data_IF_338397008062
#
_entry.id   IF_338397008062
#
_cell.length_a   1.000
_cell.length_b   1.000
_cell.length_c   1.000
_cell.angle_alpha   90.00
_cell.angle_beta   90.00
_cell.angle_gamma   90.00
#
_symmetry.space_group_name_H-M   'P 1'
#
loop_
_entity.id
_entity.type
_entity.pdbx_description
1 polymer ?
#
# COMPACT_ATOMS: atom_id res chain seq x y z
N UNK A 1 -2.03 2.17 9.11
CA UNK A 1 -1.41 1.04 9.14
C UNK A 1 0.57 1.84 9.46
N UNK A 2 0.79 1.14 10.46
CA UNK A 2 1.94 1.19 10.31
C UNK A 2 2.87 -0.08 9.44
N UNK A 3 4.04 0.53 9.12
CA UNK A 3 4.78 -0.64 8.27
C UNK A 3 6.19 -1.02 9.02
N UNK A 4 6.98 -2.75 8.53
CA UNK A 4 7.92 -2.20 8.88
C UNK A 4 9.20 -1.92 7.97
N UNK A 5 10.12 -1.92 9.00
CA UNK A 5 11.30 -1.00 8.46
C UNK A 5 11.72 -1.93 7.10
N UNK A 6 11.83 -1.17 5.93
CA UNK A 6 12.55 -1.66 4.56
C UNK A 6 11.15 -2.70 4.15
N UNK A 7 9.72 -1.80 4.15
CA UNK A 7 8.65 -2.44 3.63
C UNK A 7 8.77 -2.45 2.16
N UNK A 8 9.11 -1.15 1.67
CA UNK A 8 9.65 -1.20 -0.05
C UNK A 8 10.56 -2.48 -0.72
N UNK A 9 11.43 -3.25 0.47
CA UNK A 9 12.34 -4.30 -0.22
C UNK A 9 11.06 -5.36 -0.28
N UNK A 10 10.33 -5.53 0.86
CA UNK A 10 9.78 -6.51 0.96
C UNK A 10 8.92 -7.44 0.28
N UNK A 11 8.77 -8.56 -0.03
CA UNK A 11 8.00 -9.23 -1.37
C UNK A 11 6.32 -9.19 -1.04
N UNK A 12 5.44 -9.21 -1.93
CA UNK A 12 4.43 -9.24 -1.71
C UNK A 12 3.64 -10.11 -0.93
N UNK A 13 4.13 -11.58 -0.66
CA UNK A 13 3.60 -12.21 -0.14
C UNK A 13 4.11 -11.68 1.61
N UNK A 14 5.00 -11.73 1.84
CA UNK A 14 5.49 -10.95 3.31
C UNK A 14 4.78 -9.72 3.67
N UNK A 15 4.38 -8.99 2.49
CA UNK A 15 3.30 -7.62 2.70
C UNK A 15 2.08 -8.16 3.26
N UNK A 16 1.62 -8.82 2.69
CA UNK A 16 0.07 -9.49 2.72
C UNK A 16 0.00 -10.62 3.89
N UNK A 17 1.46 -11.09 4.28
CA UNK A 17 0.96 -11.92 5.80
C UNK A 17 1.26 -10.54 7.20
N UNK A 18 1.64 -9.69 7.01
CA UNK A 18 1.81 -8.52 7.96
C UNK A 18 0.28 -7.54 7.99
N UNK A 19 -0.12 -7.79 6.94
CA UNK A 19 -1.15 -6.99 6.55
C UNK A 19 -2.32 -7.92 7.02
N UNK A 20 -2.27 -9.38 7.24
CA UNK A 20 -3.18 -10.30 7.93
C UNK A 20 -3.27 -10.00 9.09
N UNK A 21 -2.30 -10.05 9.79
CA UNK A 21 -1.48 -10.47 11.25
C UNK A 21 -2.25 -8.98 11.80
N UNK A 22 -1.84 -8.03 11.20
CA UNK A 22 -1.75 -6.48 11.67
C UNK A 22 -3.65 -6.53 11.86
N UNK A 23 -4.55 -6.74 10.67
CA UNK A 23 -5.78 -6.54 10.49
C UNK A 23 -6.30 -7.72 11.74
N UNK A 24 -5.85 -8.94 12.21
CA UNK A 24 -6.95 -10.09 13.42
C UNK A 24 -6.23 -9.86 14.26
N UNK A 25 -4.73 -9.56 14.46
CA UNK A 25 -4.38 -9.49 15.79
C UNK A 25 -3.50 -8.32 16.37
N UNK A 26 -3.88 -6.84 15.30
CA UNK A 26 -3.44 -5.58 15.96
C UNK A 26 -2.03 -5.87 15.82
N UNK A 27 -1.28 -7.07 15.70
CA UNK A 27 -0.05 -7.16 15.76
C UNK A 27 1.12 -6.47 14.46
N UNK A 28 1.98 -5.71 15.09
CA UNK A 28 2.90 -4.36 14.54
C UNK A 28 4.20 -4.83 15.04
N UNK A 29 5.03 -4.77 14.38
CA UNK A 29 6.99 -4.95 14.13
C UNK A 29 7.63 -3.88 15.54
N UNK A 30 8.24 -4.04 16.30
CA UNK A 30 8.38 -3.31 17.18
C UNK A 30 9.31 -1.89 16.68
N UNK A 31 9.70 -1.88 15.60
CA UNK A 31 10.57 -1.29 14.95
C UNK A 31 8.86 -0.55 14.03
N UNK A 32 7.93 -0.46 13.63
CA UNK A 32 6.97 -0.12 12.79
C UNK A 32 6.78 1.24 12.92
N UNK A 33 7.15 1.83 11.55
CA UNK A 33 6.99 3.06 11.40
C UNK A 33 5.63 3.73 10.37
N UNK A 34 4.54 4.57 11.01
CA UNK A 34 3.95 5.38 9.82
C UNK A 34 4.34 5.21 8.39
N UNK A 35 3.17 4.38 7.65
CA UNK A 35 3.47 4.38 6.28
C UNK A 35 3.38 5.94 5.65
N UNK A 36 4.21 6.54 4.64
CA UNK A 36 4.51 7.41 4.29
C UNK A 36 4.88 7.61 2.82
N UNK A 37 4.86 6.66 1.70
CA UNK A 37 4.43 6.64 0.97
C UNK A 37 3.37 4.85 0.56
N UNK A 38 2.74 4.93 -0.99
CA UNK A 38 2.02 3.46 -1.39
C UNK A 38 1.57 3.78 -2.69
N UNK A 39 1.20 3.05 -3.30
CA UNK A 39 0.91 2.93 -5.00
C UNK A 39 -0.76 2.58 -4.73
N UNK A 40 -1.29 2.99 -5.43
CA UNK A 40 -3.03 2.37 -5.83
C UNK A 40 -2.86 0.34 -6.22
N UNK A 41 -1.50 0.60 -6.68
CA UNK A 41 -1.46 -1.29 -6.73
C UNK A 41 -1.08 -1.71 -5.95
N UNK A 42 -0.02 -1.26 -4.99
CA UNK A 42 0.27 -1.64 -3.73
C UNK A 42 -0.64 -2.04 -2.78
N UNK A 43 -1.53 -1.02 -2.86
CA UNK A 43 -3.07 -1.13 -2.09
C UNK A 43 -3.74 -2.04 -2.42
N UNK A 44 -3.96 -1.82 -3.50
CA UNK A 44 -4.85 -3.45 -4.62
C UNK A 44 -4.11 -4.65 -3.99
N UNK A 45 -3.10 -5.01 -4.39
CA UNK A 45 -2.55 -6.18 -4.37
C UNK A 45 -2.34 -6.81 -2.54
N UNK A 46 -2.00 -5.92 -1.67
CA UNK A 46 -2.08 -6.22 -0.34
C UNK A 46 -3.21 -6.40 0.44
N UNK A 47 -4.10 -5.00 0.61
CA UNK A 47 -5.08 -5.51 0.79
C UNK A 47 -6.27 -6.18 0.23
N UNK A 48 -6.70 -5.78 -0.98
CA UNK A 48 -7.94 -6.63 -1.81
C UNK A 48 -7.28 -7.68 -2.22
N UNK A 49 -5.67 -8.73 -2.33
CA UNK A 49 -5.36 -9.64 -3.27
C UNK A 49 -5.88 -9.94 -4.10
N UNK A 50 -6.18 -8.02 -5.15
CA UNK A 50 -6.28 -8.04 -6.01
C UNK A 50 -5.36 -9.02 -7.29
N UNK A 51 -5.07 -9.91 -8.00
CA UNK A 51 -3.64 -9.80 -8.58
C UNK A 51 -4.23 -9.94 -10.18
N UNK A 52 -3.40 -9.39 -11.22
CA UNK A 52 -4.09 -9.32 -12.44
C UNK A 52 -4.74 -8.42 -13.27
N UNK A 53 -5.10 -8.34 -14.20
CA UNK A 53 -5.54 -7.82 -15.04
C UNK A 53 -6.86 -7.41 -15.40
N UNK A 54 -7.58 -8.24 -14.57
CA UNK A 54 -9.16 -8.76 -14.67
C UNK A 54 -10.01 -7.39 -14.62
N UNK A 55 -11.37 -7.57 -14.84
CA UNK A 55 -12.38 -6.64 -14.96
C UNK A 55 -12.65 -5.86 -13.37
N UNK A 56 -12.42 -7.07 -12.12
CA UNK A 56 -12.01 -6.85 -10.58
C UNK A 56 -11.64 -5.44 -10.13
N UNK A 57 -9.87 -5.64 -10.85
CA UNK A 57 -8.66 -4.96 -10.54
C UNK A 57 -8.87 -3.79 -10.67
N UNK A 58 -9.40 -3.57 -11.98
CA UNK A 58 -9.71 -1.73 -12.51
C UNK A 58 -10.60 -1.37 -11.70
N UNK A 59 -11.68 -1.85 -11.21
CA UNK A 59 -12.84 -1.06 -10.68
C UNK A 59 -12.06 -0.99 -8.91
N UNK A 60 -11.53 -1.47 -8.79
CA UNK A 60 -10.81 -1.65 -7.38
C UNK A 60 -9.50 -0.64 -7.08
N UNK A 61 -8.76 -0.52 -8.24
CA UNK A 61 -7.97 0.51 -8.49
C UNK A 61 -8.42 1.81 -8.81
N UNK A 62 -9.74 2.12 -9.15
CA UNK A 62 -10.43 3.72 -9.31
C UNK A 62 -10.88 3.63 -7.86
N UNK A 63 -11.58 2.89 -7.25
CA UNK A 63 -12.60 3.28 -6.01
C UNK A 63 -11.00 4.19 -4.94
N UNK A 64 -9.74 3.09 -5.14
CA UNK A 64 -8.20 3.14 -3.85
C UNK A 64 -8.20 4.73 -4.69
N UNK A 65 -8.04 4.86 -5.52
CA UNK A 65 -7.40 6.44 -6.15
C UNK A 65 -8.56 7.21 -5.40
N UNK A 66 -10.15 7.23 -5.80
CA UNK A 66 -11.14 8.16 -5.53
C UNK A 66 -10.93 8.60 -3.84
N UNK A 67 -10.63 7.16 -2.85
CA UNK A 67 -10.29 7.41 -1.69
C UNK A 67 -9.03 7.70 -1.30
N UNK A 68 -8.12 7.62 -2.03
CA UNK A 68 -6.64 8.26 -1.60
C UNK A 68 -7.00 10.33 -1.76
N UNK A 69 -7.13 10.57 -3.28
CA UNK A 69 -7.56 11.49 -3.43
C UNK A 69 -8.55 12.84 -2.37
N UNK A 70 -9.27 11.86 -1.54
CA UNK A 70 -10.25 12.81 -0.69
C UNK A 70 -9.42 12.73 1.19
N UNK A 71 -8.37 12.22 0.81
CA UNK A 71 -7.23 11.79 2.05
C UNK A 71 -6.63 12.51 2.51
N UNK A 72 -6.66 13.58 3.78
CA UNK A 72 -5.95 14.94 4.20
C UNK A 72 -4.60 14.14 3.98
N UNK A 73 -3.62 15.11 4.10
CA UNK A 73 -2.29 14.79 3.92
C UNK A 73 -1.78 14.17 2.77
N UNK A 74 -2.63 13.26 1.69
CA UNK A 74 -2.04 12.51 0.94
C UNK A 74 -1.91 13.12 -0.21
N UNK A 75 -0.89 12.98 -1.17
CA UNK A 75 -0.94 13.90 -1.91
C UNK A 75 -0.05 13.05 -3.67
N UNK A 76 -0.65 13.17 -4.63
CA UNK A 76 -0.59 11.86 -5.72
C UNK A 76 0.96 12.53 -6.23
N UNK A 77 2.24 11.77 -6.45
CA UNK A 77 2.61 12.35 -7.07
C UNK A 77 4.17 11.16 -7.06
N UNK A 78 4.64 11.08 -7.87
CA UNK A 78 5.96 10.09 -8.37
C UNK A 78 6.61 9.73 -7.29
N UNK A 79 6.20 8.51 -6.84
CA UNK A 79 7.19 8.01 -5.48
C UNK A 79 8.69 6.86 -6.33
N UNK A 80 9.24 6.58 -5.25
CA UNK A 80 9.95 5.94 -5.36
C UNK A 80 10.28 4.83 -4.70
N UNK A 81 9.92 3.37 -5.43
CA UNK A 81 9.29 2.45 -4.76
C UNK A 81 10.50 1.12 -5.09
N UNK A 82 10.99 0.47 -4.45
CA UNK A 82 11.48 -0.66 -5.05
C UNK A 82 12.81 -0.93 -6.12
N UNK A 83 13.54 0.70 -6.29
CA UNK A 83 14.24 1.11 -7.18
C UNK A 83 13.72 1.20 -8.15
N UNK A 84 12.54 2.06 -8.15
CA UNK A 84 11.47 2.26 -9.63
C UNK A 84 10.48 3.55 -9.20
N UNK A 85 10.67 4.44 -10.15
CA UNK A 85 9.74 5.71 -10.20
C UNK A 85 8.05 4.99 -9.96
N UNK A 86 7.47 4.82 -9.39
CA UNK A 86 5.76 4.75 -9.84
C UNK A 86 5.05 5.74 -9.26
N UNK A 87 4.04 6.04 -10.20
CA UNK A 87 2.92 6.96 -9.83
C UNK A 87 2.39 6.31 -8.33
N UNK A 88 2.07 7.51 -7.75
CA UNK A 88 1.57 6.55 -6.20
C UNK A 88 0.99 7.63 -5.29
N UNK A 89 0.87 8.16 -4.26
CA UNK A 89 1.08 8.73 -3.17
C UNK A 89 1.32 8.85 -2.21
N UNK A 90 2.00 9.96 -1.48
CA UNK A 90 3.08 9.77 -0.13
C UNK A 90 2.48 11.19 0.84
N UNK A 91 2.70 11.11 1.94
CA UNK A 91 2.03 12.16 2.94
C UNK A 91 2.79 13.17 2.92
N UNK A 92 2.20 13.83 2.95
CA UNK A 92 2.89 15.86 3.21
C UNK A 92 3.83 15.73 4.55
#
# INVERSE_FOLDING_TARGET
MPVPFGWDSMQLFDKRSYYSRYKLDGITDKDSRKMDKTSSKEIAQVVFRAEGNDRGSRSQLKKITLFMDNRDRWTKKPIWINKKTVKGYARE
#
